data_IF_936217467729
#
_entry.id   IF_936217467729
#
_cell.length_a   1.000
_cell.length_b   1.000
_cell.length_c   1.000
_cell.angle_alpha   90.00
_cell.angle_beta   90.00
_cell.angle_gamma   90.00
#
_symmetry.space_group_name_H-M   'P 1'
#
loop_
_entity.id
_entity.type
_entity.pdbx_description
1 polymer ?
#
# COMPACT_ATOMS: atom_id res chain seq x y z
N UNK A 1 -13.81 40.71 -1.92
CA UNK A 1 -12.89 39.71 -1.84
C UNK A 1 -13.86 38.74 -1.59
N UNK A 2 -13.92 37.88 -2.79
CA UNK A 2 -14.85 36.02 -2.41
C UNK A 2 -14.10 35.75 -1.76
N UNK A 3 -14.63 34.64 -0.83
CA UNK A 3 -14.37 33.72 -0.30
C UNK A 3 -13.89 32.78 -1.40
N UNK A 4 -12.62 32.43 -1.06
CA UNK A 4 -11.80 30.75 -1.83
C UNK A 4 -12.72 29.46 -1.41
N UNK A 5 -13.76 29.26 -2.15
CA UNK A 5 -14.12 27.93 -2.84
C UNK A 5 -12.87 26.89 -1.35
N UNK A 6 -13.48 26.04 -0.73
CA UNK A 6 -12.71 24.85 -0.46
C UNK A 6 -13.33 23.86 -0.90
N UNK A 7 -11.91 23.21 -1.49
CA UNK A 7 -12.02 21.67 -2.48
C UNK A 7 -11.64 20.87 -1.71
N UNK A 8 -12.25 19.67 -1.66
CA UNK A 8 -12.33 18.53 -0.54
C UNK A 8 -11.95 17.62 -1.27
N UNK A 9 -10.78 16.75 -1.37
CA UNK A 9 -10.56 15.32 -2.19
C UNK A 9 -10.19 14.19 -1.37
N UNK A 10 -11.37 13.23 -1.89
CA UNK A 10 -10.64 12.08 -0.70
C UNK A 10 -9.43 10.91 -2.20
N UNK A 11 -8.24 10.95 -1.29
CA UNK A 11 -7.75 9.93 -1.98
C UNK A 11 -7.45 8.54 -1.16
N UNK A 12 -7.72 7.61 -1.86
CA UNK A 12 -7.85 6.24 -1.69
C UNK A 12 -6.53 5.90 -2.22
N UNK A 13 -5.84 4.87 -0.89
CA UNK A 13 -5.30 3.39 -1.86
C UNK A 13 -5.80 1.84 -1.42
N UNK A 14 -6.03 1.72 -2.46
CA UNK A 14 -6.92 0.45 -2.06
C UNK A 14 -5.51 -1.36 -1.92
N UNK A 15 -5.03 -1.62 -1.02
CA UNK A 15 -4.18 -2.18 -0.75
C UNK A 15 -4.91 -3.82 -0.96
N UNK A 16 -3.94 -4.55 -0.95
CA UNK A 16 -4.27 -6.57 -1.09
C UNK A 16 -4.51 -6.63 0.52
N UNK A 17 -3.72 -6.05 1.48
CA UNK A 17 -4.53 -5.96 3.02
C UNK A 17 -4.99 -5.12 3.97
N UNK A 18 -4.26 -3.70 3.37
CA UNK A 18 -4.66 -2.83 3.84
C UNK A 18 -5.31 -1.77 2.81
N UNK A 19 -6.77 -1.16 3.32
CA UNK A 19 -6.95 -0.11 2.96
C UNK A 19 -6.70 1.36 3.35
N UNK A 20 -6.75 2.25 2.64
CA UNK A 20 -5.91 3.68 3.16
C UNK A 20 -6.37 4.74 2.81
N UNK A 21 -7.06 5.57 3.50
CA UNK A 21 -8.43 6.88 2.92
C UNK A 21 -7.54 8.05 3.59
N UNK A 22 -7.03 9.20 2.56
CA UNK A 22 -6.91 10.26 3.44
C UNK A 22 -8.27 11.62 2.69
N UNK A 23 -8.60 12.25 3.93
CA UNK A 23 -9.36 13.64 3.25
C UNK A 23 -8.35 14.70 3.48
N UNK A 24 -8.26 15.46 2.13
CA UNK A 24 -7.71 16.76 2.87
C UNK A 24 -8.71 18.14 1.72
N UNK A 25 -9.28 19.01 2.93
CA UNK A 25 -9.56 19.88 2.52
C UNK A 25 -8.19 21.23 2.01
N UNK A 26 -8.90 22.00 0.96
CA UNK A 26 -7.71 23.10 0.51
C UNK A 26 -8.36 24.04 0.47
N UNK A 27 -8.15 25.57 0.34
CA UNK A 27 -8.93 26.98 0.39
C UNK A 27 -7.95 27.57 -0.57
N UNK A 28 -7.80 27.68 -1.89
CA UNK A 28 -6.75 28.41 -3.02
C UNK A 28 -5.45 27.50 -2.81
N UNK A 29 -4.57 28.10 -2.20
CA UNK A 29 -3.00 27.36 -1.85
C UNK A 29 -2.89 26.70 -0.73
N UNK A 30 -3.87 26.65 0.05
CA UNK A 30 -3.40 26.59 1.58
C UNK A 30 -4.44 25.38 2.17
N UNK A 31 -3.70 24.65 2.26
CA UNK A 31 -4.00 23.20 3.11
C UNK A 31 -4.67 23.83 4.75
N UNK A 32 -6.29 23.45 4.36
CA UNK A 32 -6.90 23.59 5.56
C UNK A 32 -6.75 22.45 6.57
N UNK A 33 -7.52 21.45 6.17
CA UNK A 33 -7.62 20.20 7.03
C UNK A 33 -6.91 19.16 6.32
N UNK A 34 -6.58 17.72 6.93
CA UNK A 34 -5.72 16.41 7.06
C UNK A 34 -6.29 15.41 7.47
N UNK A 35 -7.31 14.73 7.21
CA UNK A 35 -7.63 13.44 7.93
C UNK A 35 -6.81 12.13 7.63
N UNK A 36 -6.47 11.30 7.94
CA UNK A 36 -6.22 10.03 6.84
C UNK A 36 -6.49 8.68 8.03
N UNK A 37 -6.87 7.74 7.88
CA UNK A 37 -7.16 6.55 8.43
C UNK A 37 -6.68 5.16 7.95
N UNK A 38 -5.96 4.02 8.13
CA UNK A 38 -6.25 2.68 7.77
C UNK A 38 -6.84 1.71 8.65
N UNK A 39 -7.04 0.48 7.51
CA UNK A 39 -7.70 -0.83 8.03
C UNK A 39 -7.15 -1.14 7.40
N UNK A 40 -6.67 -2.18 8.22
CA UNK A 40 -6.59 -3.77 8.26
C UNK A 40 -7.80 -4.52 7.05
N UNK A 41 -7.53 -5.16 6.21
CA UNK A 41 -8.20 -5.56 5.01
C UNK A 41 -7.90 -6.61 4.28
N UNK A 42 -6.95 -7.67 4.58
CA UNK A 42 -6.69 -8.94 3.77
C UNK A 42 -8.23 -9.46 2.70
N UNK A 43 -7.79 -8.85 1.60
CA UNK A 43 -9.31 -8.94 0.62
C UNK A 43 -9.15 -10.85 0.14
N UNK A 44 -7.88 -11.33 0.23
CA UNK A 44 -7.62 -12.69 -0.05
C UNK A 44 -8.02 -13.49 1.02
N UNK A 45 -8.58 -12.84 2.12
CA UNK A 45 -9.15 -13.69 3.83
C UNK A 45 -10.65 -13.63 3.24
N UNK A 46 -10.71 -12.61 3.31
CA UNK A 46 -11.97 -11.54 3.40
C UNK A 46 -13.21 -11.53 2.01
N UNK A 47 -12.31 -12.28 0.67
CA UNK A 47 -13.18 -11.96 -0.25
C UNK A 47 -13.49 -10.70 -0.85
N UNK A 48 -13.23 -10.61 -2.22
CA UNK A 48 -13.51 -9.50 -3.14
C UNK A 48 -15.16 -8.72 -2.96
N UNK A 49 -15.57 -9.39 -2.33
CA UNK A 49 -17.25 -9.25 -2.23
C UNK A 49 -17.23 -8.34 -0.69
N UNK A 50 -16.39 -7.68 0.05
CA UNK A 50 -16.17 -7.81 1.24
C UNK A 50 -16.19 -6.42 0.86
N UNK A 51 -15.19 -5.77 -0.17
CA UNK A 51 -14.60 -4.62 -0.49
C UNK A 51 -15.39 -3.35 -0.21
N UNK A 52 -16.93 -3.43 -0.91
CA UNK A 52 -17.49 -2.35 -0.84
C UNK A 52 -17.84 -1.49 0.82
N UNK A 53 -18.42 -2.50 1.38
CA UNK A 53 -19.00 -2.54 2.97
C UNK A 53 -17.08 -1.93 3.79
N UNK A 54 -15.63 -2.63 3.13
CA UNK A 54 -14.76 -1.63 3.64
C UNK A 54 -14.54 -0.68 3.68
N UNK A 55 -14.48 0.15 1.78
CA UNK A 55 -14.53 1.57 1.56
C UNK A 55 -15.64 2.39 2.43
N UNK A 56 -16.57 1.41 2.81
CA UNK A 56 -17.95 2.67 3.16
C UNK A 56 -17.45 2.57 4.66
N UNK A 57 -17.33 1.98 5.69
CA UNK A 57 -16.86 1.85 6.53
C UNK A 57 -15.86 2.99 6.98
N UNK A 58 -14.48 2.37 6.37
CA UNK A 58 -13.45 3.40 6.01
C UNK A 58 -13.59 4.95 6.02
N UNK A 59 -14.39 5.03 4.98
CA UNK A 59 -14.68 6.82 4.27
C UNK A 59 -15.39 7.47 5.35
N UNK A 60 -16.59 6.75 6.21
CA UNK A 60 -17.19 6.59 7.05
C UNK A 60 -16.67 7.64 8.24
N UNK A 61 -15.52 6.97 8.55
CA UNK A 61 -14.25 7.26 9.74
C UNK A 61 -14.00 8.66 9.64
N UNK A 62 -14.20 9.20 8.27
CA UNK A 62 -13.52 10.12 8.26
C UNK A 62 -14.40 11.38 8.27
N UNK A 63 -16.11 10.61 8.35
CA UNK A 63 -16.91 11.69 8.34
C UNK A 63 -16.62 12.85 7.61
N UNK A 64 -16.79 12.46 6.32
CA UNK A 64 -16.50 13.25 5.31
C UNK A 64 -18.39 13.71 4.93
N UNK A 65 -18.39 15.72 4.76
CA UNK A 65 -19.33 15.92 4.54
C UNK A 65 -19.81 15.86 3.44
N UNK A 66 -19.40 16.38 2.32
CA UNK A 66 -19.37 16.03 0.56
C UNK A 66 -17.76 16.25 0.51
N UNK A 67 -17.59 15.78 -0.90
CA UNK A 67 -16.35 16.04 -1.50
C UNK A 67 -16.01 16.09 -2.95
N UNK A 68 -15.34 16.96 -3.47
CA UNK A 68 -15.35 17.49 -4.94
C UNK A 68 -14.80 16.40 -5.90
N UNK A 69 -14.02 15.23 -5.29
CA UNK A 69 -13.46 14.25 -6.14
C UNK A 69 -12.71 13.36 -5.50
N UNK A 70 -12.63 12.10 -6.23
CA UNK A 70 -11.56 10.99 -5.68
C UNK A 70 -10.50 10.82 -6.48
N UNK A 71 -9.25 10.59 -6.04
CA UNK A 71 -7.67 10.72 -5.97
C UNK A 71 -7.62 9.20 -5.75
N UNK A 72 -7.59 7.84 -6.74
CA UNK A 72 -7.14 6.20 -6.03
C UNK A 72 -5.81 5.60 -6.76
N UNK A 73 -5.33 5.50 -5.95
CA UNK A 73 -4.61 4.36 -6.17
C UNK A 73 -4.58 2.40 -5.84
N UNK A 74 -4.04 1.71 -6.34
CA UNK A 74 -4.67 0.02 -6.62
C UNK A 74 -3.72 -0.34 -6.18
N UNK A 75 -2.88 -1.81 -5.33
CA UNK A 75 -2.62 -2.66 -5.21
C UNK A 75 -2.92 -3.87 -5.25
N UNK A 76 -4.25 -4.12 -4.58
CA UNK A 76 -5.23 -5.04 -4.10
C UNK A 76 -6.04 -5.87 -5.63
N UNK A 77 -5.44 -5.05 -6.89
CA UNK A 77 -6.32 -5.88 -7.76
C UNK A 77 -4.92 -7.06 -8.32
N UNK A 78 -3.56 -7.39 -7.75
CA UNK A 78 -2.67 -8.27 -7.59
C UNK A 78 -2.92 -9.11 -6.37
N UNK A 79 -4.47 -9.30 -5.86
CA UNK A 79 -4.28 -10.36 -4.81
C UNK A 79 -5.17 -11.46 -5.27
N UNK A 80 -5.13 -13.05 -4.88
CA UNK A 80 -5.35 -13.98 -5.18
C UNK A 80 -7.07 -14.24 -5.79
N UNK A 81 -8.12 -13.42 -4.73
CA UNK A 81 -9.51 -13.37 -5.16
C UNK A 81 -9.25 -12.85 -6.21
N UNK A 82 -8.82 -12.52 -7.51
CA UNK A 82 -8.79 -12.25 -8.71
C UNK A 82 -7.95 -12.94 -9.79
N UNK A 83 -8.48 -13.78 -10.69
CA UNK A 83 -7.89 -14.50 -12.09
C UNK A 83 -7.09 -13.48 -12.74
N UNK A 84 -7.22 -12.54 -12.84
CA UNK A 84 -6.55 -11.05 -13.62
C UNK A 84 -6.46 -9.83 -13.11
N UNK A 85 -5.45 -9.08 -13.31
CA UNK A 85 -5.21 -7.69 -12.92
C UNK A 85 -6.60 -7.19 -13.80
N UNK A 86 -6.45 -7.19 -14.54
CA UNK A 86 -8.02 -6.99 -15.75
C UNK A 86 -8.94 -7.01 -14.70
N UNK A 87 -9.63 -7.83 -14.24
CA UNK A 87 -10.40 -8.25 -13.59
C UNK A 87 -10.56 -7.89 -12.14
N UNK A 88 -9.74 -7.49 -11.49
CA UNK A 88 -9.51 -6.77 -10.27
C UNK A 88 -9.73 -5.62 -10.77
N UNK A 89 -8.77 -4.53 -11.27
CA UNK A 89 -9.32 -3.27 -11.82
C UNK A 89 -10.52 -3.01 -11.88
N UNK A 90 -11.09 -3.88 -13.05
CA UNK A 90 -12.21 -3.83 -13.03
C UNK A 90 -13.45 -3.82 -11.90
N UNK A 91 -12.92 -4.93 -11.35
CA UNK A 91 -14.11 -4.90 -10.34
C UNK A 91 -14.22 -3.60 -8.75
N UNK A 92 -12.86 -3.33 -8.66
CA UNK A 92 -12.40 -1.95 -7.72
C UNK A 92 -12.81 -0.55 -8.17
N UNK A 93 -12.84 -0.46 -9.40
CA UNK A 93 -13.32 0.52 -9.89
C UNK A 93 -14.91 0.51 -10.32
N UNK A 94 -15.70 -0.68 -10.13
CA UNK A 94 -17.22 -0.89 -9.58
C UNK A 94 -17.73 -0.82 -8.61
N UNK A 95 -16.71 -1.41 -7.83
CA UNK A 95 -16.98 -0.96 -6.00
C UNK A 95 -17.13 0.66 -5.80
N UNK A 96 -15.91 1.37 -6.42
CA UNK A 96 -15.98 2.77 -6.43
C UNK A 96 -16.71 3.50 -6.79
N UNK A 97 -16.96 2.92 -8.08
CA UNK A 97 -18.99 3.71 -8.74
C UNK A 97 -19.99 3.75 -8.07
N UNK A 98 -19.74 2.60 -7.75
CA UNK A 98 -20.85 2.28 -6.59
C UNK A 98 -21.25 2.86 -5.32
N UNK A 99 -20.45 3.32 -4.70
CA UNK A 99 -20.27 4.11 -3.84
C UNK A 99 -20.23 5.46 -3.69
N UNK A 100 -19.64 5.81 -5.12
CA UNK A 100 -19.49 7.17 -5.64
C UNK A 100 -19.94 7.45 -6.71
N UNK A 101 -21.31 7.46 -6.73
CA UNK A 101 -21.69 7.58 -8.34
C UNK A 101 -21.87 8.92 -8.71
N UNK A 102 -21.58 10.15 -8.01
CA UNK A 102 -21.50 11.37 -8.50
C UNK A 102 -20.51 12.17 -8.98
N UNK A 103 -19.19 11.60 -7.87
CA UNK A 103 -18.30 12.17 -7.72
C UNK A 103 -17.04 11.74 -8.98
N UNK A 104 -16.74 12.81 -9.42
CA UNK A 104 -15.84 12.44 -10.14
C UNK A 104 -14.36 11.63 -9.47
N UNK A 105 -14.32 10.21 -10.53
CA UNK A 105 -13.08 9.32 -10.05
C UNK A 105 -11.65 9.27 -11.02
N UNK A 106 -10.77 9.93 -10.23
CA UNK A 106 -9.82 10.04 -10.88
C UNK A 106 -8.78 8.61 -10.24
N UNK A 107 -8.47 8.11 -11.63
CA UNK A 107 -7.10 6.70 -11.09
C UNK A 107 -5.87 7.17 -11.41
N UNK A 108 -4.44 6.61 -10.36
CA UNK A 108 -3.54 7.16 -10.88
C UNK A 108 -2.65 5.95 -11.83
N UNK A 109 -1.64 6.73 -12.96
CA UNK A 109 -0.89 5.55 -13.44
C UNK A 109 0.25 4.95 -12.69
N UNK A 110 0.53 4.46 -13.15
CA UNK A 110 2.54 4.16 -13.27
C UNK A 110 3.42 5.05 -14.04
N UNK A 111 2.69 6.16 -14.81
CA UNK A 111 3.14 7.20 -15.06
C UNK A 111 3.06 8.64 -14.36
N UNK A 112 2.51 8.66 -13.11
CA UNK A 112 2.36 9.87 -12.39
C UNK A 112 1.44 10.69 -12.99
N UNK A 113 -0.07 10.13 -13.50
CA UNK A 113 -0.80 10.66 -14.09
C UNK A 113 -2.18 10.54 -13.54
N UNK A 114 -2.93 11.20 -13.92
CA UNK A 114 -4.30 11.09 -12.99
C UNK A 114 -5.45 10.78 -14.91
N UNK A 115 -5.99 9.59 -14.55
CA UNK A 115 -7.12 9.07 -15.59
C UNK A 115 -8.13 8.82 -15.06
N UNK A 116 -9.27 9.26 -15.97
CA UNK A 116 -10.71 8.90 -15.92
C UNK A 116 -10.77 7.21 -15.69
N UNK A 117 -11.59 6.48 -14.88
CA UNK A 117 -12.40 5.68 -14.51
C UNK A 117 -11.96 4.70 -16.21
N UNK A 118 -12.92 5.56 -17.02
CA UNK A 118 -12.95 4.56 -18.52
C UNK A 118 -11.55 4.02 -19.03
N UNK A 119 -10.44 5.61 -18.82
CA UNK A 119 -9.36 5.13 -19.42
C UNK A 119 -8.81 4.21 -18.72
N UNK A 120 -8.73 3.74 -17.26
CA UNK A 120 -7.91 3.08 -16.34
C UNK A 120 -8.78 1.78 -16.96
N UNK A 121 -10.10 1.58 -17.59
CA UNK A 121 -10.63 0.23 -17.79
C UNK A 121 -10.14 -0.61 -19.15
N UNK A 122 -9.55 0.55 -19.99
CA UNK A 122 -8.88 0.47 -21.26
C UNK A 122 -8.06 -0.24 -20.88
N UNK A 123 -7.04 0.30 -20.00
CA UNK A 123 -5.40 0.09 -19.94
C UNK A 123 -5.17 -0.11 -18.29
N UNK A 124 -6.02 -1.39 -17.80
CA UNK A 124 -5.44 -2.02 -16.56
C UNK A 124 -3.97 -1.59 -15.67
N UNK A 125 -3.29 -2.64 -16.53
CA UNK A 125 -1.62 -2.42 -16.43
C UNK A 125 -0.94 -0.96 -16.23
N UNK A 126 -1.19 -0.02 -16.72
CA UNK A 126 -0.98 1.42 -16.44
C UNK A 126 -1.67 1.59 -14.65
N UNK A 127 -2.41 0.88 -14.44
CA UNK A 127 -3.44 1.79 -12.96
C UNK A 127 -2.96 0.50 -11.96
N UNK A 128 -2.68 -0.97 -12.14
CA UNK A 128 -2.53 -1.84 -11.48
C UNK A 128 -0.52 -1.59 -11.23
N UNK A 129 -0.79 -1.67 -9.85
CA UNK A 129 0.60 -1.60 -8.36
C UNK A 129 0.90 -0.06 -8.84
N UNK A 130 -0.04 0.73 -8.64
CA UNK A 130 0.61 2.32 -8.88
C UNK A 130 0.69 3.13 -7.89
N UNK A 131 0.56 2.82 -6.67
CA UNK A 131 0.73 3.52 -5.70
C UNK A 131 2.09 4.26 -4.98
N UNK A 132 3.63 3.31 -5.50
CA UNK A 132 4.35 3.83 -5.83
C UNK A 132 4.62 5.18 -6.65
N UNK A 133 4.20 5.32 -7.39
CA UNK A 133 4.23 6.48 -8.49
C UNK A 133 3.80 7.67 -7.46
N UNK A 134 2.94 7.66 -6.71
CA UNK A 134 2.04 8.68 -5.78
C UNK A 134 2.63 9.62 -4.94
N UNK A 135 4.02 7.90 -4.38
CA UNK A 135 4.94 8.47 -3.59
C UNK A 135 6.24 9.38 -4.55
N UNK A 136 6.59 8.82 -5.19
CA UNK A 136 7.65 9.36 -6.11
C UNK A 136 7.10 10.67 -6.92
N UNK A 137 6.03 11.05 -6.83
CA UNK A 137 5.44 12.03 -7.66
C UNK A 137 5.32 13.12 -6.32
N UNK A 138 4.88 12.61 -5.57
CA UNK A 138 5.21 13.61 -4.56
C UNK A 138 6.52 14.41 -3.76
N UNK A 139 7.26 13.17 -3.92
CA UNK A 139 8.55 13.20 -3.62
C UNK A 139 9.49 14.30 -4.74
N UNK A 140 9.26 14.37 -5.88
CA UNK A 140 9.58 14.88 -6.70
C UNK A 140 9.01 16.48 -7.13
N UNK A 141 8.02 16.84 -6.39
CA UNK A 141 7.76 18.42 -6.13
C UNK A 141 8.11 18.29 -5.18
N UNK A 142 8.99 17.62 -4.32
CA UNK A 142 9.77 18.56 -2.94
C UNK A 142 11.25 18.43 -3.03
N UNK A 143 12.23 17.86 -3.81
CA UNK A 143 13.01 17.24 -3.97
C UNK A 143 13.72 17.25 -5.43
N UNK A 144 14.84 18.42 -5.89
CA UNK A 144 15.10 17.85 -7.04
C UNK A 144 15.80 16.72 -7.61
N UNK A 145 16.71 16.12 -6.61
CA UNK A 145 17.60 14.85 -7.03
C UNK A 145 17.04 13.78 -5.47
N UNK A 146 16.89 12.78 -5.45
CA UNK A 146 16.68 11.51 -4.36
C UNK A 146 16.16 10.29 -4.40
N UNK A 147 16.47 9.18 -3.64
CA UNK A 147 16.08 7.88 -3.58
C UNK A 147 14.99 7.81 -2.39
N UNK A 148 13.60 7.73 -3.31
CA UNK A 148 12.89 7.21 -1.96
C UNK A 148 12.67 5.65 -1.55
N UNK A 149 12.73 5.25 -0.48
CA UNK A 149 12.93 4.10 -0.18
C UNK A 149 11.67 3.97 0.76
N UNK A 150 10.67 3.21 -0.09
CA UNK A 150 9.03 3.05 0.47
C UNK A 150 8.83 1.71 1.35
N UNK A 151 9.15 1.57 2.63
CA UNK A 151 8.74 0.01 2.82
C UNK A 151 7.67 -0.41 3.80
N UNK A 152 6.75 -0.97 2.81
CA UNK A 152 5.33 -1.25 3.24
C UNK A 152 5.41 -2.81 4.07
N UNK A 153 4.27 -3.09 4.51
CA UNK A 153 4.08 -4.61 5.31
C UNK A 153 4.83 -5.42 4.62
N UNK A 154 5.10 -5.59 3.17
CA UNK A 154 5.36 -6.85 2.30
C UNK A 154 6.66 -6.26 1.09
N UNK A 155 6.89 -5.42 0.70
CA UNK A 155 7.81 -4.97 -0.14
C UNK A 155 8.34 -3.58 0.35
N UNK A 156 9.50 -3.48 -0.38
CA UNK A 156 9.56 -1.99 -0.35
C UNK A 156 9.96 -1.63 -1.68
N UNK A 157 9.57 -0.37 -2.20
CA UNK A 157 9.80 -0.32 -3.57
C UNK A 157 10.66 1.34 -3.22
N UNK A 158 11.68 1.04 -4.37
CA UNK A 158 12.78 2.11 -4.13
C UNK A 158 12.81 3.20 -5.82
N UNK A 159 12.58 4.39 -5.33
CA UNK A 159 11.85 5.77 -6.59
C UNK A 159 13.41 6.08 -6.59
N UNK A 160 13.79 6.24 -7.91
CA UNK A 160 14.85 7.60 -7.83
C UNK A 160 14.17 8.63 -8.34
N UNK A 161 14.51 9.68 -7.86
CA UNK A 161 13.80 11.11 -8.73
C UNK A 161 14.88 11.84 -9.18
N UNK A 162 14.99 12.27 -10.62
CA UNK A 162 16.29 12.87 -11.10
C UNK A 162 15.41 14.25 -11.95
N UNK A 163 16.41 15.11 -11.83
CA UNK A 163 15.52 16.74 -11.83
C UNK A 163 14.18 16.96 -11.49
N UNK A 164 13.48 16.37 -10.43
CA UNK A 164 12.17 17.00 -10.04
C UNK A 164 11.17 15.95 -10.86
N UNK A 165 12.04 14.36 -11.20
CA UNK A 165 11.24 13.85 -12.27
C UNK A 165 11.25 12.07 -11.81
N UNK A 166 10.56 11.49 -11.78
CA UNK A 166 10.41 9.79 -11.24
C UNK A 166 11.02 9.24 -12.55
N UNK A 167 12.45 8.48 -12.30
CA UNK A 167 13.51 8.31 -12.60
C UNK A 167 13.45 6.67 -12.97
N UNK A 168 12.41 6.00 -12.27
CA UNK A 168 12.37 4.58 -12.14
C UNK A 168 11.84 3.77 -13.56
N UNK A 169 12.58 3.20 -14.06
CA UNK A 169 12.52 2.36 -15.65
C UNK A 169 11.20 1.63 -15.71
N UNK A 170 11.01 1.00 -14.16
CA UNK A 170 10.15 -0.67 -14.60
C UNK A 170 8.70 0.38 -14.25
N UNK A 171 7.75 0.17 -14.85
CA UNK A 171 6.51 0.26 -15.21
C UNK A 171 5.60 -0.78 -13.85
N UNK A 172 5.85 -1.84 -14.42
CA UNK A 172 5.10 -3.33 -13.96
C UNK A 172 5.93 -4.27 -13.15
N UNK A 173 5.43 -4.58 -11.94
CA UNK A 173 6.07 -5.27 -10.89
C UNK A 173 7.45 -6.17 -11.58
N UNK A 174 7.03 -7.02 -12.38
CA UNK A 174 8.29 -7.71 -13.20
C UNK A 174 9.43 -7.03 -13.79
N UNK A 175 9.24 -5.64 -14.59
CA UNK A 175 9.94 -4.75 -14.19
C UNK A 175 10.74 -4.53 -13.49
N UNK A 176 10.27 -3.47 -12.26
CA UNK A 176 11.04 -3.06 -10.84
C UNK A 176 11.35 -4.40 -10.23
N UNK A 177 11.14 -5.92 -10.41
CA UNK A 177 11.90 -6.61 -9.99
C UNK A 177 12.90 -6.54 -10.25
N UNK A 178 13.52 -6.92 -11.79
CA UNK A 178 14.26 -7.05 -12.65
C UNK A 178 15.24 -5.69 -12.67
N UNK A 179 14.89 -4.31 -12.17
CA UNK A 179 15.76 -3.55 -12.12
C UNK A 179 16.20 -3.21 -11.07
N UNK A 180 15.75 -4.03 -9.64
CA UNK A 180 15.42 -4.08 -8.42
C UNK A 180 15.19 -2.49 -7.90
N UNK A 181 14.18 -1.89 -8.39
CA UNK A 181 13.52 -0.93 -7.52
C UNK A 181 12.17 -1.10 -7.29
N UNK A 182 11.69 -2.93 -6.65
CA UNK A 182 10.76 -3.51 -6.03
C UNK A 182 11.55 -4.31 -5.28
N UNK A 183 11.62 -4.78 -3.75
CA UNK A 183 12.38 -5.79 -3.06
C UNK A 183 11.15 -6.43 -2.29
N UNK A 184 10.60 -7.48 -2.29
CA UNK A 184 9.79 -8.31 -1.68
C UNK A 184 10.05 -8.63 -0.32
N UNK A 185 11.04 -7.52 0.01
CA UNK A 185 10.97 -7.34 1.36
C UNK A 185 10.25 -6.21 2.05
N UNK A 186 9.21 -6.47 3.82
CA UNK A 186 8.68 -5.54 4.45
C UNK A 186 8.72 -5.29 5.54
N UNK A 187 8.34 -4.86 6.18
CA UNK A 187 8.14 -4.51 7.67
C UNK A 187 7.58 -5.54 8.98
N UNK A 188 6.41 -5.73 7.93
CA UNK A 188 5.68 -7.03 9.06
C UNK A 188 5.33 -8.97 8.08
N UNK A 189 5.40 -8.75 7.14
CA UNK A 189 4.78 -10.11 6.22
C UNK A 189 6.22 -11.21 5.54
N UNK A 190 6.93 -10.12 5.84
CA UNK A 190 8.32 -11.42 4.87
C UNK A 190 8.17 -12.45 5.95
N UNK A 191 8.12 -13.65 5.24
CA UNK A 191 8.70 -14.97 5.65
C UNK A 191 10.21 -14.71 5.96
N UNK A 192 10.52 -15.09 7.35
CA UNK A 192 12.06 -15.28 7.46
C UNK A 192 12.85 -15.61 6.43
N UNK A 193 12.52 -16.96 6.02
CA UNK A 193 13.44 -18.11 5.02
C UNK A 193 13.63 -17.17 3.91
N UNK A 194 12.65 -16.03 3.29
CA UNK A 194 12.79 -15.49 2.59
C UNK A 194 13.92 -14.59 2.11
N UNK A 195 14.02 -13.82 3.55
CA UNK A 195 15.23 -12.81 3.66
C UNK A 195 16.54 -13.32 4.21
N UNK A 196 16.60 -14.78 4.65
CA UNK A 196 17.82 -15.14 4.77
C UNK A 196 17.98 -16.50 5.03
N UNK A 197 19.07 -17.32 4.28
CA UNK A 197 19.58 -18.70 4.08
C UNK A 197 20.26 -18.92 5.29
N UNK A 198 21.23 -18.87 6.30
CA UNK A 198 21.65 -19.09 6.85
C UNK A 198 22.17 -17.92 8.08
N UNK A 199 21.90 -18.70 9.52
CA UNK A 199 22.39 -17.68 10.43
C UNK A 199 23.47 -17.93 11.00
N UNK A 200 23.95 -16.79 12.06
CA UNK A 200 25.13 -17.25 13.33
C UNK A 200 24.61 -17.73 14.75
N UNK A 201 24.73 -18.83 15.11
CA UNK A 201 24.76 -19.40 15.95
C UNK A 201 25.69 -20.24 16.85
N UNK A 202 25.74 -19.96 17.90
CA UNK A 202 26.97 -20.80 18.44
C UNK A 202 28.13 -20.72 17.93
N UNK A 203 28.63 -19.73 16.78
CA UNK A 203 29.60 -19.76 16.29
C UNK A 203 29.56 -20.58 14.97
N UNK A 204 28.83 -21.06 14.47
CA UNK A 204 28.23 -22.13 13.09
C UNK A 204 27.26 -21.47 12.57
N UNK A 205 27.44 -20.94 11.41
CA UNK A 205 26.18 -20.96 10.27
C UNK A 205 25.12 -22.27 10.16
N UNK A 206 24.40 -22.21 10.35
CA UNK A 206 23.01 -22.74 10.49
C UNK A 206 22.10 -22.37 9.29
N UNK A 207 21.75 -23.57 8.65
CA UNK A 207 20.33 -23.35 7.68
C UNK A 207 19.19 -23.02 8.47
N UNK A 208 18.26 -22.28 7.77
CA UNK A 208 17.28 -21.46 8.46
C UNK A 208 15.81 -22.74 8.04
N UNK A 209 14.85 -23.09 8.74
CA UNK A 209 13.71 -24.21 8.29
C UNK A 209 12.99 -22.76 6.80
N UNK A 210 12.46 -23.63 6.13
CA UNK A 210 11.59 -22.78 5.26
C UNK A 210 10.34 -22.46 5.36
N UNK A 211 9.89 -23.66 6.21
CA UNK A 211 8.67 -23.39 7.44
C UNK A 211 7.88 -22.10 7.49
N UNK A 212 6.68 -21.29 7.26
CA UNK A 212 6.35 -19.81 7.83
C UNK A 212 6.10 -19.89 9.12
N UNK A 213 6.92 -20.03 9.92
CA UNK A 213 7.32 -20.04 11.56
C UNK A 213 7.39 -18.59 12.28
N UNK A 214 7.56 -17.92 11.38
CA UNK A 214 8.06 -16.00 12.01
C UNK A 214 8.38 -15.54 10.51
N UNK A 215 7.83 -14.15 10.80
CA UNK A 215 7.72 -13.14 9.97
C UNK A 215 8.62 -12.05 10.03
N UNK A 216 8.79 -10.95 9.04
CA UNK A 216 9.84 -9.82 9.22
C UNK A 216 9.21 -9.25 10.50
N UNK A 217 7.77 -8.91 10.75
CA UNK A 217 7.06 -8.58 11.70
C UNK A 217 7.88 -8.94 13.20
N UNK A 218 8.09 -10.10 13.50
CA UNK A 218 8.56 -10.65 14.59
C UNK A 218 10.14 -10.30 14.94
N UNK A 219 10.79 -10.32 13.84
CA UNK A 219 12.34 -9.81 13.87
C UNK A 219 11.99 -8.08 14.09
N UNK A 220 11.35 -7.82 13.92
CA UNK A 220 11.32 -5.77 13.83
C UNK A 220 10.76 -5.40 15.41
N UNK A 221 9.70 -6.57 15.61
CA UNK A 221 9.34 -6.38 16.78
C UNK A 221 10.50 -6.82 17.84
N UNK A 222 11.24 -7.47 17.86
CA UNK A 222 12.14 -8.20 18.89
C UNK A 222 13.67 -6.95 19.39
N UNK A 223 13.47 -6.60 17.76
CA UNK A 223 14.79 -5.53 17.76
C UNK A 223 14.63 -4.29 18.11
N UNK A 224 12.66 -3.75 18.75
CA UNK A 224 11.97 -2.52 19.18
C UNK A 224 12.03 -1.64 17.91
N UNK A 225 12.08 -2.03 16.18
CA UNK A 225 11.99 -1.47 14.83
C UNK A 225 10.28 -1.17 15.11
N UNK A 226 9.42 -1.66 16.08
CA UNK A 226 7.97 -1.56 16.16
C UNK A 226 7.30 -1.87 17.01
N UNK A 227 6.40 -0.85 17.78
CA UNK A 227 5.55 -1.67 18.90
C UNK A 227 4.69 -2.73 18.43
N UNK A 228 3.70 -2.81 19.67
CA UNK A 228 3.04 -4.26 19.59
C UNK A 228 1.85 -4.11 18.59
N UNK A 229 1.37 -2.52 19.24
CA UNK A 229 0.32 -2.18 18.31
C UNK A 229 0.71 -2.03 16.47
N UNK A 230 1.56 -1.45 16.25
CA UNK A 230 2.20 -1.65 15.06
C UNK A 230 2.12 -2.55 14.33
N UNK A 231 2.60 -4.25 14.97
CA UNK A 231 2.65 -5.13 14.05
C UNK A 231 1.11 -5.73 14.12
N UNK A 232 0.48 -4.84 12.76
CA UNK A 232 -1.50 -4.96 12.76
C UNK A 232 -1.59 -6.17 11.83
N UNK A 233 -0.87 -7.02 11.29
CA UNK A 233 -0.85 -8.40 10.25
C UNK A 233 -0.91 -9.48 11.15
N UNK A 234 -1.87 -10.50 11.02
CA UNK A 234 -1.94 -12.18 11.87
C UNK A 234 -0.35 -12.45 11.71
N UNK A 235 -0.35 -12.96 13.10
CA UNK A 235 0.88 -14.03 13.40
C UNK A 235 0.98 -14.98 12.77
N UNK A 236 1.77 -16.18 12.46
CA UNK A 236 2.33 -17.07 11.54
C UNK A 236 1.50 -18.19 12.35
N UNK A 237 1.33 -18.13 13.59
CA UNK A 237 0.78 -19.03 14.58
C UNK A 237 -0.64 -18.82 15.04
N UNK A 238 -1.02 -17.49 15.01
CA UNK A 238 -2.46 -16.78 15.36
C UNK A 238 -1.90 -16.75 16.49
N UNK A 239 -1.17 -16.48 17.55
CA UNK A 239 -0.66 -16.20 18.99
C UNK A 239 -0.75 -14.58 19.12
N UNK A 240 -0.57 -14.02 20.14
CA UNK A 240 -0.19 -12.76 20.43
C UNK A 240 0.99 -12.31 19.74
N UNK A 241 1.24 -10.79 20.09
CA UNK A 241 2.21 -9.93 19.25
C UNK A 241 3.29 -9.23 20.55
N UNK A 242 3.42 -10.50 21.53
CA UNK A 242 4.29 -9.92 22.81
C UNK A 242 5.63 -10.50 21.60
N UNK A 243 6.65 -9.26 22.59
CA UNK A 243 8.37 -9.96 22.47
C UNK A 243 8.19 -11.08 22.57
N UNK A 244 7.93 -11.85 23.69
CA UNK A 244 8.03 -13.20 24.55
C UNK A 244 7.18 -14.33 23.03
N UNK A 245 6.42 -14.06 22.03
CA UNK A 245 6.07 -14.48 21.62
C UNK A 245 6.42 -15.00 20.20
N UNK A 246 7.13 -13.29 19.90
CA UNK A 246 7.87 -13.32 18.66
C UNK A 246 9.36 -14.07 18.64
N UNK A 247 9.49 -14.02 19.67
CA UNK A 247 10.86 -14.86 19.83
C UNK A 247 10.68 -16.67 20.28
N UNK A 248 9.52 -16.89 20.85
CA UNK A 248 8.83 -18.12 20.65
C UNK A 248 8.83 -18.76 18.97
N UNK A 249 8.01 -17.86 18.03
CA UNK A 249 8.18 -18.23 16.43
C UNK A 249 9.46 -18.08 15.91
N UNK A 250 10.20 -17.09 16.17
CA UNK A 250 12.02 -16.85 15.29
C UNK A 250 12.56 -18.20 15.95
N UNK A 251 12.61 -18.79 16.93
CA UNK A 251 13.40 -20.03 17.38
C UNK A 251 12.83 -20.98 16.60
N UNK A 252 11.81 -20.98 16.20
CA UNK A 252 11.32 -22.05 15.17
C UNK A 252 12.00 -22.22 13.70
N UNK A 253 12.42 -21.57 13.55
CA UNK A 253 12.88 -20.74 12.52
C UNK A 253 14.53 -21.14 12.19
#
# INVERSE_FOLDING_TARGET
>A
MGREVAVRILGLDIGGANIKATLIEIEGSRLKALKACIRYFPIWKRGKNALPEALRELVSSLAPQAIDCLAVTMTAELSDVYQTKREGVSHILDCLAMEFPKEPIYVLTVNAQLVTVEEARRSPLLVASANWAATGWMASKIFRNCIVVDTGSTSTSIIPIVNGRIAAEGKTDLEKLGNGELVYTGALRTNVAAIVGYVPLRGRMVRVSSEFFAQSGDVHLILGNISEDEYTVDTPDGRGKTRLEAMARLARV
#
